data_IF_722120949622
#
_entry.id   IF_722120949622
#
_cell.length_a   1.000
_cell.length_b   1.000
_cell.length_c   1.000
_cell.angle_alpha   90.00
_cell.angle_beta   90.00
_cell.angle_gamma   90.00
#
_symmetry.space_group_name_H-M   'P 1'
#
loop_
_entity.id
_entity.type
_entity.pdbx_description
1 polymer ?
#
# COMPACT_ATOMS: atom_id res chain seq x y z
N UNK A 1 -4.20 -48.76 23.38
CA UNK A 1 -5.11 -48.09 22.25
C UNK A 1 -4.90 -46.58 22.60
N UNK A 2 -5.06 -46.05 24.24
CA UNK A 2 -5.31 -44.66 24.22
C UNK A 2 -3.51 -43.91 23.77
N UNK A 3 -2.52 -44.65 23.89
CA UNK A 3 -1.40 -44.20 23.85
C UNK A 3 -1.07 -43.36 22.39
N UNK A 4 -1.17 -44.40 21.49
CA UNK A 4 -1.13 -43.67 19.87
C UNK A 4 -2.44 -42.88 19.34
N UNK A 5 -3.22 -42.66 20.06
CA UNK A 5 -4.24 -41.99 19.96
C UNK A 5 -3.36 -40.75 20.39
N UNK A 6 -3.11 -40.11 21.61
CA UNK A 6 -2.60 -38.76 21.90
C UNK A 6 -1.20 -38.58 21.09
N UNK A 7 -0.16 -39.36 20.25
CA UNK A 7 0.99 -39.30 20.15
C UNK A 7 -0.01 -38.81 18.23
N UNK A 8 -0.69 -39.44 17.78
CA UNK A 8 -0.91 -38.81 16.82
C UNK A 8 -1.94 -37.69 16.65
N UNK A 9 -2.69 -37.05 17.86
CA UNK A 9 -3.24 -35.93 17.94
C UNK A 9 -2.09 -34.67 18.18
N UNK A 10 -1.02 -35.15 18.73
CA UNK A 10 0.10 -34.04 18.93
C UNK A 10 0.86 -34.22 17.51
N UNK A 11 0.83 -34.98 16.72
CA UNK A 11 1.62 -34.75 15.62
C UNK A 11 0.46 -33.89 14.64
N UNK A 12 -0.79 -34.30 14.87
CA UNK A 12 -1.49 -33.43 13.85
C UNK A 12 -1.69 -31.65 14.23
N UNK A 13 -1.35 -31.46 16.03
CA UNK A 13 -1.00 -30.24 16.32
C UNK A 13 -0.21 -29.53 16.06
N UNK A 14 0.76 -30.25 16.19
CA UNK A 14 2.19 -29.88 15.16
C UNK A 14 1.97 -29.26 14.18
N UNK A 15 1.35 -29.82 13.14
CA UNK A 15 1.23 -30.29 11.49
C UNK A 15 0.69 -28.87 11.58
N UNK A 16 -0.33 -28.93 12.42
CA UNK A 16 -1.33 -27.72 12.38
C UNK A 16 -0.97 -26.46 12.46
N UNK A 17 -0.18 -26.85 14.19
CA UNK A 17 0.98 -25.21 14.20
C UNK A 17 1.55 -24.94 13.23
N UNK A 18 2.16 -25.95 12.39
CA UNK A 18 3.14 -25.42 11.43
C UNK A 18 2.95 -24.65 10.35
N UNK A 19 1.58 -25.05 9.74
CA UNK A 19 0.57 -24.63 8.55
C UNK A 19 0.00 -22.92 8.87
N UNK A 20 -0.22 -23.28 10.21
CA UNK A 20 -0.82 -21.59 10.54
C UNK A 20 0.40 -20.89 10.78
N UNK A 21 1.67 -21.01 11.24
CA UNK A 21 3.19 -19.79 11.09
C UNK A 21 3.04 -19.74 9.26
N UNK A 22 2.72 -20.77 8.92
CA UNK A 22 2.88 -20.34 7.46
C UNK A 22 1.74 -19.72 6.79
N UNK A 23 0.79 -18.73 7.32
CA UNK A 23 0.10 -17.79 7.05
C UNK A 23 1.30 -16.59 7.19
N UNK A 24 1.39 -16.12 6.13
CA UNK A 24 2.10 -15.53 5.66
C UNK A 24 2.28 -13.92 6.33
N UNK A 25 3.22 -13.47 7.02
CA UNK A 25 3.63 -12.51 7.94
C UNK A 25 2.97 -11.59 7.32
N UNK A 26 2.58 -10.29 7.41
CA UNK A 26 2.59 -9.20 6.09
C UNK A 26 3.50 -8.72 6.07
N UNK A 27 4.13 -8.67 4.90
CA UNK A 27 4.93 -7.93 4.66
C UNK A 27 5.60 -6.67 5.18
N UNK A 28 6.71 -6.75 5.73
CA UNK A 28 6.95 -5.13 6.39
C UNK A 28 6.97 -3.95 5.96
N UNK A 29 6.84 -2.79 5.98
CA UNK A 29 6.38 -1.82 5.39
C UNK A 29 7.10 -1.16 4.45
N UNK A 30 8.69 -0.99 4.25
CA UNK A 30 9.93 -1.08 3.73
C UNK A 30 9.30 -1.90 2.51
N UNK A 31 9.34 -3.31 2.21
CA UNK A 31 8.84 -4.15 1.12
C UNK A 31 7.87 -3.53 0.46
N UNK A 32 6.99 -2.87 1.23
CA UNK A 32 5.19 -2.74 0.65
C UNK A 32 5.43 -1.50 -0.47
N UNK A 33 6.36 -0.30 0.22
CA UNK A 33 7.16 0.63 -0.43
C UNK A 33 7.68 0.31 -1.74
N UNK A 34 8.98 -0.39 -1.39
CA UNK A 34 9.64 -0.54 -2.07
C UNK A 34 9.03 -1.09 -3.67
N UNK A 35 7.81 -2.01 -3.49
CA UNK A 35 6.89 -2.37 -4.53
C UNK A 35 5.99 -1.28 -5.06
N UNK A 36 6.10 -0.22 -4.16
CA UNK A 36 4.76 1.14 -5.11
C UNK A 36 6.55 1.64 -5.93
N UNK A 37 7.75 1.73 -5.65
CA UNK A 37 8.67 2.40 -5.68
C UNK A 37 8.60 1.71 -7.21
N UNK A 38 9.23 0.73 -7.38
CA UNK A 38 9.54 -0.37 -8.41
C UNK A 38 8.85 -0.02 -9.20
N UNK A 39 7.32 0.04 -8.91
CA UNK A 39 6.08 0.10 -9.82
C UNK A 39 7.00 0.88 -10.75
N UNK A 40 6.65 2.53 -10.50
CA UNK A 40 6.86 3.25 -11.58
C UNK A 40 8.16 3.46 -12.16
N UNK A 41 9.36 3.44 -11.56
CA UNK A 41 10.75 3.32 -11.83
C UNK A 41 10.42 2.03 -13.25
N UNK A 42 9.63 0.92 -12.92
CA UNK A 42 9.62 0.17 -14.15
C UNK A 42 8.72 0.96 -15.58
N UNK A 43 7.94 1.58 -15.06
CA UNK A 43 7.07 2.77 -15.89
C UNK A 43 8.31 3.66 -16.60
N UNK A 44 9.47 3.64 -16.40
CA UNK A 44 11.08 4.59 -16.84
C UNK A 44 10.61 6.27 -15.73
N UNK A 45 10.27 6.17 -14.45
CA UNK A 45 10.13 7.56 -13.72
C UNK A 45 10.82 7.46 -13.08
N UNK A 46 12.12 8.33 -12.61
CA UNK A 46 12.77 8.59 -10.87
C UNK A 46 11.91 9.24 -10.11
N UNK A 47 12.00 8.06 -8.86
CA UNK A 47 11.72 8.07 -7.81
C UNK A 47 11.59 8.90 -6.52
N UNK A 48 11.17 10.06 -5.96
CA UNK A 48 12.02 10.51 -4.68
C UNK A 48 10.68 10.33 -3.62
N UNK A 49 11.08 9.79 -2.47
CA UNK A 49 10.04 9.89 -1.69
C UNK A 49 10.00 10.90 0.00
N UNK A 50 9.08 11.27 0.86
CA UNK A 50 9.54 12.24 1.63
C UNK A 50 7.82 12.24 2.18
N UNK A 51 8.69 11.79 3.62
CA UNK A 51 7.43 12.64 4.57
C UNK A 51 6.73 13.49 4.19
N UNK A 52 5.16 13.61 4.90
CA UNK A 52 5.01 15.39 4.75
C UNK A 52 4.32 15.76 5.92
N UNK A 53 4.52 15.10 7.17
CA UNK A 53 5.01 15.43 8.21
C UNK A 53 5.35 16.85 8.67
N UNK A 54 4.52 17.49 9.28
CA UNK A 54 4.80 18.83 9.79
C UNK A 54 5.06 20.10 8.55
N UNK A 55 4.81 19.34 7.15
CA UNK A 55 4.44 20.05 5.93
C UNK A 55 3.52 21.58 6.32
N UNK A 56 2.66 20.99 7.38
CA UNK A 56 1.23 22.26 7.53
C UNK A 56 0.58 22.12 5.92
N UNK A 57 0.36 20.96 4.97
CA UNK A 57 -0.40 20.96 3.66
C UNK A 57 -1.93 20.52 4.20
N UNK A 58 -2.49 21.09 3.20
CA UNK A 58 -3.82 19.85 3.41
C UNK A 58 -4.06 18.92 3.11
N UNK A 59 -4.33 17.73 2.69
CA UNK A 59 -4.19 16.35 2.51
C UNK A 59 -5.64 15.89 2.55
N UNK A 60 -5.89 14.91 1.35
CA UNK A 60 -7.64 14.37 1.77
C UNK A 60 -7.99 13.66 2.77
N UNK A 61 -7.38 12.79 3.07
CA UNK A 61 -7.92 12.26 4.79
C UNK A 61 -6.75 11.65 5.96
N UNK A 62 -7.12 12.26 7.07
CA UNK A 62 -6.13 12.02 8.46
C UNK A 62 -5.32 13.36 8.45
N UNK A 63 -4.02 13.19 8.67
CA UNK A 63 -3.27 14.65 9.18
C UNK A 63 -2.36 14.16 7.98
N UNK A 64 -1.59 15.38 7.80
CA UNK A 64 -0.07 15.02 7.17
C UNK A 64 1.22 14.18 7.20
N UNK A 65 1.06 14.10 8.74
CA UNK A 65 2.06 12.86 9.30
C UNK A 65 1.41 11.27 8.68
N UNK A 66 0.26 11.03 8.24
CA UNK A 66 0.08 10.13 8.20
C UNK A 66 0.11 9.60 6.12
N UNK A 67 1.18 11.24 5.39
CA UNK A 67 1.19 10.83 4.18
C UNK A 67 2.65 11.01 3.84
N UNK A 68 3.38 10.30 2.75
CA UNK A 68 4.46 10.92 2.27
C UNK A 68 4.39 11.35 0.74
N UNK A 69 4.96 12.51 -0.27
CA UNK A 69 5.26 13.25 -1.07
C UNK A 69 6.07 11.95 -1.66
N UNK A 70 5.65 11.12 -3.21
CA UNK A 70 6.47 10.66 -4.13
C UNK A 70 6.38 11.71 -5.04
N UNK A 71 7.84 12.13 -5.40
CA UNK A 71 8.12 13.14 -6.88
C UNK A 71 8.15 11.51 -7.61
N UNK A 72 7.93 11.99 -8.68
CA UNK A 72 8.32 11.19 -9.81
C UNK A 72 8.89 12.73 -11.11
N UNK A 73 10.16 12.30 -11.57
CA UNK A 73 10.71 12.85 -11.86
C UNK A 73 11.30 14.56 -11.90
N UNK A 74 10.85 14.75 -10.48
CA UNK A 74 11.01 15.64 -9.80
C UNK A 74 9.92 17.01 -9.95
N UNK A 75 9.10 15.85 -10.68
CA UNK A 75 7.78 17.39 -11.64
C UNK A 75 6.51 17.13 -10.67
N UNK A 76 6.40 15.42 -10.87
CA UNK A 76 5.17 14.59 -10.79
C UNK A 76 5.07 14.87 -9.60
N UNK A 77 3.60 14.83 -8.80
CA UNK A 77 3.55 14.46 -7.13
C UNK A 77 2.55 13.42 -7.14
N UNK A 78 2.71 12.15 -6.51
CA UNK A 78 1.81 11.51 -6.19
C UNK A 78 2.10 11.72 -4.37
N UNK A 79 0.69 11.81 -3.82
CA UNK A 79 0.76 11.41 -2.04
C UNK A 79 0.14 10.42 -1.88
N UNK A 80 0.87 9.77 -1.34
CA UNK A 80 1.24 8.26 -0.66
C UNK A 80 0.13 8.40 0.26
N UNK A 81 -0.70 7.55 0.49
CA UNK A 81 -1.44 7.46 2.21
C UNK A 81 -0.86 5.68 1.77
N UNK A 82 -0.30 5.33 3.45
CA UNK A 82 -0.43 3.78 4.00
C UNK A 82 -1.06 3.57 5.35
N UNK A 83 -2.09 2.52 5.05
CA UNK A 83 -3.62 2.15 5.71
C UNK A 83 -2.83 1.21 6.50
N UNK A 84 -2.70 0.88 7.91
CA UNK A 84 -2.18 -0.26 9.12
C UNK A 84 -3.04 -0.73 8.92
N UNK A 85 -4.72 -0.91 8.27
CA UNK A 85 -5.74 -1.70 8.06
C UNK A 85 -6.33 -2.35 7.16
N UNK A 86 -5.72 -2.38 6.19
CA UNK A 86 -5.96 -2.92 4.50
C UNK A 86 -7.28 -2.29 4.21
N UNK A 87 -7.88 -0.88 4.33
CA UNK A 87 -8.83 -0.13 3.95
C UNK A 87 -8.53 0.46 2.59
N UNK A 88 -7.18 0.61 2.27
CA UNK A 88 -7.30 1.57 0.88
C UNK A 88 -8.23 1.88 0.48
N UNK A 89 -8.94 0.44 -0.15
CA UNK A 89 -9.95 0.38 -1.08
C UNK A 89 -10.90 1.34 -0.83
N UNK A 90 -11.47 1.00 0.68
CA UNK A 90 -12.51 2.27 1.16
C UNK A 90 -11.96 3.25 1.25
N UNK A 91 -10.92 3.87 1.64
CA UNK A 91 -10.41 5.09 1.98
C UNK A 91 -10.16 5.91 0.70
N UNK A 92 -9.92 5.19 -0.59
CA UNK A 92 -9.38 5.93 -1.60
C UNK A 92 -10.72 6.38 -2.55
N UNK A 93 -11.78 6.09 -1.72
CA UNK A 93 -12.87 6.07 -2.17
C UNK A 93 -14.01 7.51 -1.02
N UNK A 94 -13.43 7.44 -0.33
CA UNK A 94 -13.30 8.56 0.82
C UNK A 94 -12.97 10.04 0.09
N UNK A 95 -11.64 10.26 -1.21
CA UNK A 95 -10.47 11.31 -1.15
C UNK A 95 -12.26 12.11 -2.07
N UNK A 96 -11.79 13.38 -1.82
CA UNK A 96 -13.05 14.45 -2.31
C UNK A 96 -12.02 14.57 -3.83
N UNK A 97 -12.92 13.67 -5.02
CA UNK A 97 -11.68 13.37 -6.35
C UNK A 97 -11.88 14.99 -7.44
N UNK A 98 -12.86 15.72 -6.62
CA UNK A 98 -13.34 17.55 -7.29
C UNK A 98 -11.92 17.89 -6.92
N UNK A 99 -11.48 17.55 -5.30
CA UNK A 99 -10.40 19.03 -4.67
C UNK A 99 -9.16 18.32 -5.32
N UNK A 100 -8.91 17.27 -5.01
CA UNK A 100 -7.76 16.63 -5.51
C UNK A 100 -7.36 15.65 -6.32
N UNK A 101 -8.05 15.34 -7.54
CA UNK A 101 -8.20 14.85 -8.49
C UNK A 101 -7.97 13.32 -8.38
N UNK A 102 -7.46 12.25 -9.34
CA UNK A 102 -7.34 10.98 -9.21
C UNK A 102 -6.88 10.78 -7.78
N UNK A 103 -7.43 9.38 -7.06
CA UNK A 103 -7.81 8.45 -5.96
C UNK A 103 -7.79 7.09 -6.66
N UNK A 104 -6.60 6.88 -6.49
CA UNK A 104 -6.50 4.93 -6.27
C UNK A 104 -6.02 4.42 -5.04
N UNK A 105 -6.03 3.18 -5.27
CA UNK A 105 -5.41 2.20 -4.93
C UNK A 105 -4.16 1.35 -4.76
N UNK A 106 -3.03 1.20 -4.30
CA UNK A 106 -2.13 0.09 -4.72
C UNK A 106 -2.18 -0.66 -3.43
N UNK A 107 -2.00 -2.41 -3.80
CA UNK A 107 -2.08 -3.17 -3.25
C UNK A 107 -4.00 -3.04 -1.91
N UNK A 108 -3.85 -3.99 -1.33
CA UNK A 108 -4.52 -3.60 0.27
C UNK A 108 -4.41 -2.31 1.00
N UNK A 109 -3.13 -2.10 0.65
CA UNK A 109 -2.43 -0.72 1.86
C UNK A 109 -2.17 0.68 1.56
N UNK A 110 -2.03 1.10 0.14
CA UNK A 110 -1.84 2.17 0.00
C UNK A 110 -3.05 2.98 -1.15
N UNK A 111 -3.19 4.09 -0.62
CA UNK A 111 -4.46 5.36 -1.63
C UNK A 111 -3.14 5.73 -1.59
N UNK A 112 -3.19 6.17 -3.19
CA UNK A 112 -2.43 7.29 -4.02
C UNK A 112 -3.49 8.55 -4.75
N UNK A 113 -2.90 9.52 -4.11
CA UNK A 113 -3.46 10.46 -4.96
C UNK A 113 -2.74 11.69 -5.84
N UNK A 114 -3.53 11.73 -7.36
CA UNK A 114 -3.08 12.53 -8.06
C UNK A 114 -3.52 13.60 -8.52
N UNK A 115 -3.16 14.79 -7.91
CA UNK A 115 -3.52 16.10 -8.98
C UNK A 115 -2.87 16.84 -10.13
N UNK A 116 -2.28 16.16 -10.69
CA UNK A 116 -1.29 16.60 -12.07
C UNK A 116 -1.81 16.67 -13.37
N UNK A 117 -1.22 16.66 -13.72
CA UNK A 117 -1.69 16.85 -15.52
C UNK A 117 -0.85 16.27 -16.37
N UNK A 118 -0.06 15.04 -15.77
CA UNK A 118 0.89 14.33 -16.89
C UNK A 118 0.10 13.22 -17.09
N UNK A 119 -0.38 13.30 -18.55
CA UNK A 119 -1.33 12.14 -18.48
C UNK A 119 -0.66 10.44 -18.76
N UNK A 120 0.51 9.83 -18.52
CA UNK A 120 1.47 8.75 -18.34
C UNK A 120 1.53 8.36 -16.84
N UNK A 121 1.46 9.77 -15.93
CA UNK A 121 1.34 9.22 -14.65
C UNK A 121 -0.49 9.25 -14.26
N UNK A 122 -1.03 9.73 -14.57
CA UNK A 122 -3.08 9.43 -14.90
C UNK A 122 -3.18 7.98 -15.09
N UNK A 123 -2.41 8.04 -16.68
CA UNK A 123 -2.78 6.26 -16.83
C UNK A 123 -1.91 5.35 -16.48
N UNK A 124 -1.20 5.59 -15.81
CA UNK A 124 0.04 4.40 -14.93
C UNK A 124 -1.20 4.31 -13.84
N UNK A 125 -1.63 5.19 -13.11
CA UNK A 125 -2.60 4.99 -12.22
C UNK A 125 -3.88 4.18 -11.91
N UNK A 126 -4.69 4.76 -13.05
CA UNK A 126 -5.63 4.19 -13.65
C UNK A 126 -5.39 3.22 -13.93
N UNK A 127 -4.41 2.05 -14.61
CA UNK A 127 -4.20 0.96 -15.15
C UNK A 127 -3.70 -0.03 -13.83
N UNK A 128 -3.24 0.34 -12.84
CA UNK A 128 -2.83 -0.63 -11.63
C UNK A 128 -3.97 -1.64 -11.66
N UNK A 129 -3.07 -2.82 -11.58
CA UNK A 129 -4.00 -4.13 -11.19
C UNK A 129 -3.87 -4.48 -9.85
N UNK A 130 -5.31 -4.21 -9.29
CA UNK A 130 -5.62 -3.73 -8.03
C UNK A 130 -6.21 -5.48 -7.37
N UNK A 131 -5.63 -6.82 -7.97
CA UNK A 131 -5.86 -7.61 -7.47
C UNK A 131 -5.39 -8.45 -5.87
#
# INVERSE_FOLDING_TARGET
MKANRSRALVCLLAACLGLVCACAANPPREELYQKLLDYFENLGYACELSPLADSGRDVPIAGPEAWDSLMLDGREEVLVYFDESNRADYLSGRVDTERYGLATRFGLRFVLVYGGADEGVREALETILNE
#
